data_IF_808249070747
#
_entry.id   IF_808249070747
#
_cell.length_a   1.000
_cell.length_b   1.000
_cell.length_c   1.000
_cell.angle_alpha   90.00
_cell.angle_beta   90.00
_cell.angle_gamma   90.00
#
_symmetry.space_group_name_H-M   'P 1'
#
loop_
_entity.id
_entity.type
_entity.pdbx_description
1 polymer ?
#
# COMPACT_ATOMS: atom_id res chain seq x y z
N UNK A 1 1.75 -13.11 -15.90
CA UNK A 1 1.26 -12.36 -15.37
C UNK A 1 1.47 -12.55 -13.90
N UNK A 2 2.19 -11.40 -13.29
CA UNK A 2 2.76 -11.51 -11.90
C UNK A 2 2.32 -10.47 -11.20
N UNK A 3 2.58 -10.29 -10.05
CA UNK A 3 2.38 -8.87 -9.21
C UNK A 3 2.52 -7.79 -9.51
N UNK A 4 4.19 -7.71 -10.07
CA UNK A 4 4.77 -6.53 -10.58
C UNK A 4 4.00 -6.22 -11.75
N UNK A 5 3.99 -7.04 -12.82
CA UNK A 5 2.83 -6.64 -13.65
C UNK A 5 2.15 -6.50 -13.88
N UNK A 6 1.46 -6.54 -12.85
CA UNK A 6 -0.14 -6.50 -12.18
C UNK A 6 -0.14 -4.67 -11.85
N UNK A 7 0.47 -4.59 -11.04
CA UNK A 7 0.94 -3.20 -10.33
C UNK A 7 1.18 -1.87 -11.37
N UNK A 8 1.98 -2.60 -12.19
CA UNK A 8 2.60 -1.87 -13.85
C UNK A 8 1.27 -1.33 -13.92
N UNK A 9 0.46 -2.67 -14.81
CA UNK A 9 -1.04 -2.35 -15.51
C UNK A 9 -1.82 -0.80 -14.58
N UNK A 10 -1.93 -1.32 -13.37
CA UNK A 10 -3.21 -0.68 -12.84
C UNK A 10 -2.54 0.89 -13.09
N UNK A 11 -1.10 1.04 -12.58
CA UNK A 11 0.01 2.41 -12.75
C UNK A 11 -0.21 2.72 -14.18
N UNK A 12 -0.30 2.11 -15.18
CA UNK A 12 -0.41 2.91 -16.57
C UNK A 12 -1.85 3.44 -16.33
N UNK A 13 -3.00 2.31 -15.94
CA UNK A 13 -4.47 3.06 -16.05
C UNK A 13 -5.00 3.81 -14.94
N UNK A 14 -3.89 3.82 -14.14
CA UNK A 14 -4.20 5.50 -13.48
C UNK A 14 -3.83 6.97 -14.39
N UNK A 15 -2.92 6.57 -15.24
CA UNK A 15 -2.25 7.51 -15.68
C UNK A 15 -3.17 7.58 -16.95
N UNK A 16 -3.86 6.88 -17.23
CA UNK A 16 -4.69 7.13 -18.50
C UNK A 16 -5.80 7.51 -18.03
N UNK A 17 -6.60 7.53 -16.94
CA UNK A 17 -7.75 7.85 -16.25
C UNK A 17 -7.69 9.56 -16.17
N UNK A 18 -6.14 9.81 -15.99
CA UNK A 18 -5.98 10.91 -15.26
C UNK A 18 -5.73 11.82 -16.79
N UNK A 19 -5.00 11.21 -17.69
CA UNK A 19 -5.41 12.54 -18.81
C UNK A 19 -6.60 12.56 -19.44
N UNK A 20 -7.21 11.27 -19.61
CA UNK A 20 -8.72 11.37 -19.80
C UNK A 20 -9.32 12.39 -19.65
N UNK A 21 -9.63 12.81 -17.95
CA UNK A 21 -10.46 13.04 -17.13
C UNK A 21 -9.51 15.16 -17.16
N UNK A 22 -8.49 15.13 -17.70
CA UNK A 22 -7.83 16.62 -18.06
C UNK A 22 -8.47 17.10 -19.31
N UNK A 23 -8.75 15.94 -20.27
CA UNK A 23 -9.57 16.27 -22.23
C UNK A 23 -10.76 16.16 -21.70
N UNK A 24 -11.65 15.48 -20.76
CA UNK A 24 -13.22 16.13 -20.62
C UNK A 24 -13.14 17.67 -20.32
N UNK A 25 -14.42 18.20 -20.89
CA UNK A 25 -15.08 18.87 -19.85
C UNK A 25 -15.45 19.32 -19.02
N UNK A 26 -15.58 20.52 -17.65
CA UNK A 26 -16.50 20.48 -16.70
C UNK A 26 -17.72 19.68 -16.66
N UNK A 27 -18.10 18.55 -16.29
CA UNK A 27 -19.12 17.61 -15.74
C UNK A 27 -19.16 16.78 -15.03
N UNK A 28 -20.13 15.60 -15.27
CA UNK A 28 -20.18 14.67 -14.46
C UNK A 28 -19.58 13.76 -14.69
N UNK A 29 -19.10 13.58 -15.94
CA UNK A 29 -18.24 12.31 -16.78
C UNK A 29 -16.85 12.71 -16.48
N UNK A 30 -16.36 13.72 -16.05
CA UNK A 30 -15.04 14.08 -15.74
C UNK A 30 -14.73 14.19 -14.54
N UNK A 31 -16.04 14.11 -13.37
CA UNK A 31 -15.77 13.98 -11.83
C UNK A 31 -15.59 12.32 -11.69
N UNK A 32 -16.61 11.51 -12.19
CA UNK A 32 -16.72 10.25 -12.45
C UNK A 32 -15.38 9.82 -12.58
N UNK A 33 -14.26 10.39 -14.05
CA UNK A 33 -13.57 9.66 -14.18
C UNK A 33 -12.23 10.42 -13.31
N UNK A 34 -11.89 11.26 -12.92
CA UNK A 34 -10.88 11.77 -11.84
C UNK A 34 -11.89 10.62 -10.21
N UNK A 35 -12.72 10.40 -10.01
CA UNK A 35 -13.18 9.28 -8.75
C UNK A 35 -12.73 8.15 -9.10
N UNK A 36 -12.18 7.18 -10.75
CA UNK A 36 -11.99 6.52 -10.52
C UNK A 36 -10.62 6.29 -10.81
N UNK A 37 -9.45 7.56 -11.53
CA UNK A 37 -8.37 7.84 -11.10
C UNK A 37 -7.87 7.73 -9.74
N UNK A 38 -8.70 8.58 -8.83
CA UNK A 38 -8.34 8.20 -7.85
C UNK A 38 -7.90 7.26 -6.55
N UNK A 39 -9.22 6.22 -6.89
CA UNK A 39 -9.62 5.15 -6.33
C UNK A 39 -8.11 4.11 -6.65
N UNK A 40 -7.54 4.27 -8.02
CA UNK A 40 -6.73 3.11 -8.47
C UNK A 40 -5.01 4.07 -8.22
N UNK A 41 -4.95 5.18 -7.99
CA UNK A 41 -4.06 5.88 -7.20
C UNK A 41 -3.48 5.74 -6.07
N UNK A 42 -4.77 5.36 -5.19
CA UNK A 42 -4.89 4.79 -3.22
C UNK A 42 -4.72 3.50 -3.51
N UNK A 43 -4.75 2.70 -4.63
CA UNK A 43 -4.61 1.23 -4.65
C UNK A 43 -3.25 1.21 -4.72
N UNK A 44 -2.19 1.90 -5.89
CA UNK A 44 -1.25 1.82 -5.75
C UNK A 44 -0.18 2.46 -4.53
N UNK A 45 -0.60 3.13 -3.47
CA UNK A 45 -0.14 3.57 -2.27
C UNK A 45 -0.17 2.48 -0.81
N UNK A 46 -1.14 0.99 -1.22
CA UNK A 46 -0.90 0.39 -0.31
C UNK A 46 0.41 -0.84 -0.64
N UNK A 47 1.44 -0.35 0.23
CA UNK A 47 2.05 -0.64 0.51
C UNK A 47 3.63 0.70 1.12
N UNK A 48 3.13 1.63 0.47
CA UNK A 48 3.90 2.71 1.12
C UNK A 48 3.36 2.61 2.67
N UNK A 49 2.43 2.50 2.95
CA UNK A 49 2.11 2.31 4.59
C UNK A 49 2.87 1.15 5.59
N UNK A 50 2.73 -0.01 4.58
CA UNK A 50 3.48 -0.92 5.25
C UNK A 50 4.72 -0.79 5.17
N UNK A 51 5.59 -0.11 4.13
CA UNK A 51 7.09 0.39 3.93
C UNK A 51 7.30 1.47 4.86
N UNK A 52 6.30 2.10 4.95
CA UNK A 52 6.77 3.44 6.45
C UNK A 52 6.13 2.67 7.90
N UNK A 53 5.50 1.96 7.79
CA UNK A 53 5.40 1.45 9.27
C UNK A 53 6.79 0.54 9.44
N UNK A 54 7.06 -0.29 8.54
CA UNK A 54 8.52 -1.17 8.86
C UNK A 54 9.57 0.03 8.65
N UNK A 55 9.69 0.94 8.51
CA UNK A 55 10.78 1.81 8.09
C UNK A 55 10.72 2.65 9.58
N UNK A 56 9.23 2.78 9.96
CA UNK A 56 9.56 4.18 11.23
C UNK A 56 8.65 3.32 12.43
N UNK A 57 8.48 2.18 12.30
CA UNK A 57 8.13 1.16 13.30
C UNK A 57 9.13 1.74 14.50
N UNK A 58 9.37 1.56 15.85
CA UNK A 58 10.44 1.72 16.95
C UNK A 58 10.61 0.57 17.09
N UNK A 59 9.53 -0.65 17.08
CA UNK A 59 9.46 -2.17 17.51
C UNK A 59 9.75 -2.85 16.16
N UNK A 60 9.98 -2.68 15.46
CA UNK A 60 10.45 -3.25 13.87
C UNK A 60 12.54 -2.81 13.86
N UNK A 61 13.21 -2.65 14.72
CA UNK A 61 14.17 -2.64 14.34
C UNK A 61 15.12 -3.16 14.20
N UNK A 62 15.91 -3.02 12.74
CA UNK A 62 16.63 -3.28 12.10
C UNK A 62 18.20 -4.16 13.17
N UNK A 63 18.22 -5.41 13.77
CA UNK A 63 19.55 -5.73 14.26
C UNK A 63 18.88 -6.78 15.62
N UNK A 64 17.61 -6.25 16.27
CA UNK A 64 16.85 -7.47 17.26
C UNK A 64 16.70 -8.20 16.40
N UNK A 65 17.61 -9.48 16.55
CA UNK A 65 16.94 -10.64 16.37
C UNK A 65 15.23 -11.18 17.09
N UNK A 66 14.33 -11.75 16.38
CA UNK A 66 12.93 -12.21 16.88
C UNK A 66 13.57 -13.43 17.90
N UNK A 67 13.98 -12.75 18.37
CA UNK A 67 14.44 -13.60 19.97
C UNK A 67 12.76 -14.24 20.77
N UNK A 68 12.52 -15.01 20.00
CA UNK A 68 10.52 -15.58 20.35
C UNK A 68 11.16 -16.60 21.11
N UNK A 69 12.68 -16.60 21.76
CA UNK A 69 12.24 -17.91 22.94
C UNK A 69 11.42 -17.11 24.49
N UNK A 70 10.13 -17.80 23.88
CA UNK A 70 9.00 -16.89 25.05
C UNK A 70 9.75 -17.87 26.33
N UNK A 71 10.47 -17.72 27.28
CA UNK A 71 10.83 -18.43 28.32
C UNK A 71 9.18 -18.65 29.08
N UNK A 72 9.08 -20.02 29.52
CA UNK A 72 8.14 -20.03 29.79
C UNK A 72 8.55 -20.09 31.27
N UNK A 73 7.74 -19.17 32.12
CA UNK A 73 8.11 -18.86 33.59
C UNK A 73 7.30 -20.17 34.63
N UNK A 74 7.03 -20.59 34.06
CA UNK A 74 6.17 -22.07 34.74
C UNK A 74 6.61 -23.44 35.63
N UNK A 75 8.19 -22.78 36.40
CA UNK A 75 8.57 -23.62 37.58
C UNK A 75 8.48 -22.91 38.81
N UNK A 76 7.28 -22.80 39.08
CA UNK A 76 7.09 -22.97 40.27
C UNK A 76 6.96 -24.32 41.40
N UNK A 77 8.21 -24.83 41.94
CA UNK A 77 7.87 -25.57 42.56
C UNK A 77 6.92 -25.94 43.46
N UNK A 78 6.13 -27.24 43.08
CA UNK A 78 5.80 -27.43 44.62
C UNK A 78 5.18 -28.88 44.41
#
# INVERSE_FOLDING_TARGET
MNLTELLKKVSTLASEFHSLACELDIGDERTETFEIYEVLRRLQLRGAASEMLTATNPLLCPGIADDAEWIDFDDDDD
#
